data_IF_157089783318
#
_entry.id   IF_157089783318
#
_cell.length_a   1.000
_cell.length_b   1.000
_cell.length_c   1.000
_cell.angle_alpha   90.00
_cell.angle_beta   90.00
_cell.angle_gamma   90.00
#
_symmetry.space_group_name_H-M   'P 1'
#
loop_
_entity.id
_entity.type
_entity.pdbx_description
1 polymer ?
#
# COMPACT_ATOMS: atom_id res chain seq x y z
N UNK A 1 72.73 46.72 -13.32
CA UNK A 1 72.74 45.38 -12.41
C UNK A 1 70.86 45.08 -11.90
N UNK A 2 70.76 44.12 -12.69
CA UNK A 2 69.49 43.39 -12.63
C UNK A 2 69.32 41.97 -12.14
N UNK A 3 69.61 41.88 -11.04
CA UNK A 3 69.58 40.27 -10.33
C UNK A 3 68.96 40.07 -9.52
N UNK A 4 67.85 39.62 -8.70
CA UNK A 4 67.20 39.69 -7.77
C UNK A 4 65.34 39.42 -7.60
N UNK A 5 64.99 39.54 -9.21
CA UNK A 5 63.23 39.33 -8.51
C UNK A 5 63.04 37.83 -9.05
N UNK A 6 63.90 36.25 -9.76
CA UNK A 6 63.03 35.86 -10.05
C UNK A 6 63.19 34.42 -8.98
N UNK A 7 63.81 34.45 -7.97
CA UNK A 7 64.21 33.29 -7.00
C UNK A 7 63.17 33.84 -6.22
N UNK A 8 62.44 34.66 -5.99
CA UNK A 8 61.46 34.88 -4.58
C UNK A 8 60.03 34.29 -5.03
N UNK A 9 59.92 34.57 -6.33
CA UNK A 9 58.50 33.69 -6.57
C UNK A 9 58.61 32.25 -7.14
N UNK A 10 59.25 31.74 -7.28
CA UNK A 10 59.94 30.41 -7.25
C UNK A 10 59.65 29.89 -5.60
N UNK A 11 59.95 30.28 -4.89
CA UNK A 11 59.85 29.90 -3.34
C UNK A 11 58.36 29.85 -2.83
N UNK A 12 57.64 30.67 -3.59
CA UNK A 12 56.05 30.98 -3.24
C UNK A 12 56.00 29.88 -3.54
N UNK A 13 55.68 29.81 -4.71
CA UNK A 13 54.67 28.72 -5.55
C UNK A 13 55.16 27.50 -5.27
N UNK A 14 56.09 26.92 -4.23
CA UNK A 14 56.25 25.79 -3.91
C UNK A 14 55.57 25.60 -2.48
N UNK A 15 55.87 26.48 -1.74
CA UNK A 15 55.50 26.75 -0.50
C UNK A 15 53.58 26.38 -0.67
N UNK A 16 53.11 27.01 -1.46
CA UNK A 16 51.27 27.04 -1.43
C UNK A 16 51.01 25.65 -1.63
N UNK A 17 52.02 25.23 -3.14
CA UNK A 17 51.62 23.99 -3.07
C UNK A 17 51.70 22.48 -2.45
N UNK A 18 52.60 22.27 -1.41
CA UNK A 18 52.69 21.77 -0.09
C UNK A 18 51.88 21.81 1.17
N UNK A 19 51.69 23.13 1.54
CA UNK A 19 50.37 23.32 2.31
C UNK A 19 48.71 22.46 1.62
N UNK A 20 48.75 22.66 0.65
CA UNK A 20 47.09 22.05 -0.39
C UNK A 20 47.65 20.42 -0.23
N UNK A 21 48.78 20.02 -0.70
CA UNK A 21 48.64 18.24 -0.56
C UNK A 21 48.61 18.42 0.92
N UNK A 22 49.14 19.11 2.48
CA UNK A 22 49.30 18.46 3.25
C UNK A 22 47.57 18.96 4.37
N UNK A 23 46.75 19.73 3.70
CA UNK A 23 45.31 20.14 3.68
C UNK A 23 44.55 19.11 3.18
N UNK A 24 45.00 18.34 1.89
CA UNK A 24 43.93 17.23 1.46
C UNK A 24 44.11 16.08 1.64
N UNK A 25 45.01 15.41 2.55
CA UNK A 25 45.43 14.15 2.71
C UNK A 25 44.58 14.02 4.24
N UNK A 26 44.38 15.03 4.82
CA UNK A 26 43.86 14.98 6.20
C UNK A 26 42.43 14.63 5.91
N UNK A 27 41.90 15.70 5.24
CA UNK A 27 40.30 15.37 4.54
C UNK A 27 39.75 14.07 3.85
N UNK A 28 40.86 13.37 3.79
CA UNK A 28 40.85 11.72 2.33
C UNK A 28 40.60 10.76 4.19
N UNK A 29 41.08 11.01 5.10
CA UNK A 29 41.17 10.24 6.33
C UNK A 29 39.66 10.40 6.91
N UNK A 30 38.72 11.08 6.68
CA UNK A 30 37.85 11.42 7.31
C UNK A 30 36.63 11.00 6.12
N UNK A 31 36.60 10.79 5.32
CA UNK A 31 36.09 10.64 4.20
C UNK A 31 35.83 8.41 4.35
N UNK A 32 36.83 8.07 5.37
CA UNK A 32 36.89 6.82 5.20
C UNK A 32 35.77 6.20 6.52
N UNK A 33 34.72 6.49 6.10
CA UNK A 33 33.44 6.46 7.31
C UNK A 33 33.27 4.44 6.86
N UNK A 34 34.21 3.63 7.63
CA UNK A 34 33.30 2.38 7.56
C UNK A 34 31.82 2.43 7.78
N UNK A 35 31.23 1.83 6.91
CA UNK A 35 30.12 1.92 6.65
C UNK A 35 29.74 0.79 7.27
N UNK A 36 30.26 0.12 8.91
CA UNK A 36 29.81 -1.35 9.49
C UNK A 36 28.60 -1.52 8.63
N UNK A 37 28.76 -2.59 8.62
CA UNK A 37 27.29 -3.82 8.41
C UNK A 37 26.79 -3.60 10.01
N UNK A 38 25.51 -3.05 10.16
CA UNK A 38 24.61 -3.42 11.32
C UNK A 38 24.30 -4.56 11.28
N UNK A 39 24.50 -5.63 11.96
CA UNK A 39 23.93 -6.72 11.96
C UNK A 39 22.70 -6.64 13.00
N UNK A 40 21.08 -6.42 12.99
CA UNK A 40 20.64 -6.70 14.04
C UNK A 40 20.43 -8.21 14.01
N UNK A 41 21.41 -8.60 15.38
CA UNK A 41 20.73 -10.21 15.74
C UNK A 41 19.75 -10.09 16.38
N UNK A 42 18.50 -9.92 15.73
CA UNK A 42 16.95 -10.29 16.78
C UNK A 42 17.79 -11.96 17.10
N UNK A 43 16.97 -12.00 18.13
CA UNK A 43 16.79 -13.26 18.99
C UNK A 43 16.14 -14.19 18.50
N UNK A 44 16.78 -15.45 18.04
CA UNK A 44 16.33 -16.49 17.43
C UNK A 44 14.88 -16.89 17.84
N UNK A 45 14.31 -16.36 19.08
CA UNK A 45 12.69 -16.88 19.30
C UNK A 45 11.85 -15.78 18.39
N UNK A 46 12.76 -14.59 17.49
CA UNK A 46 11.75 -14.10 16.74
C UNK A 46 11.27 -14.21 15.43
N UNK A 47 11.89 -14.97 14.85
CA UNK A 47 12.11 -16.24 13.76
C UNK A 47 10.95 -16.90 13.46
N UNK A 48 9.99 -16.91 12.86
CA UNK A 48 9.16 -17.96 11.98
C UNK A 48 7.94 -17.61 13.11
N UNK A 49 7.40 -16.46 13.94
CA UNK A 49 6.20 -16.37 14.71
C UNK A 49 5.05 -15.99 13.43
N UNK A 50 4.35 -16.61 14.25
CA UNK A 50 2.86 -16.89 13.36
C UNK A 50 2.62 -15.16 13.71
N UNK A 51 2.34 -14.48 12.67
CA UNK A 51 1.60 -13.37 12.42
C UNK A 51 -0.06 -13.05 11.88
N UNK A 52 -0.87 -12.47 13.05
CA UNK A 52 -2.21 -12.87 12.48
C UNK A 52 -2.78 -11.68 12.24
N UNK A 53 -3.51 -10.91 10.93
CA UNK A 53 -3.91 -9.66 10.56
C UNK A 53 -5.55 -10.26 11.24
N UNK A 54 -6.36 -9.51 11.00
CA UNK A 54 -7.87 -9.19 10.84
C UNK A 54 -8.80 -9.09 11.93
N UNK A 55 -10.18 -8.61 12.03
CA UNK A 55 -10.86 -8.45 12.60
C UNK A 55 -12.05 -9.39 12.63
N UNK A 56 -12.88 -9.76 13.81
CA UNK A 56 -13.90 -10.28 13.87
C UNK A 56 -14.88 -9.35 13.37
N UNK A 57 -16.21 -9.14 13.01
CA UNK A 57 -17.22 -8.46 12.35
C UNK A 57 -18.23 -9.13 12.54
N UNK A 58 -19.61 -8.64 12.67
CA UNK A 58 -20.91 -9.19 12.90
C UNK A 58 -21.45 -9.13 11.65
N UNK A 59 -22.16 -10.45 11.11
CA UNK A 59 -22.78 -10.59 9.64
C UNK A 59 -21.76 -10.33 8.61
N UNK A 60 -21.05 -10.34 8.83
CA UNK A 60 -20.02 -10.42 7.37
C UNK A 60 -18.77 -11.55 7.18
N UNK A 61 -18.66 -11.61 5.92
CA UNK A 61 -17.41 -12.32 5.52
C UNK A 61 -15.94 -11.71 6.06
N UNK A 62 -15.59 -12.07 6.67
CA UNK A 62 -14.06 -11.46 7.26
C UNK A 62 -13.32 -12.26 6.59
N UNK A 63 -11.76 -11.47 5.92
CA UNK A 63 -10.34 -12.54 5.47
C UNK A 63 -9.58 -12.22 6.61
N UNK A 64 -9.30 -12.72 7.12
CA UNK A 64 -7.88 -13.09 8.36
C UNK A 64 -6.32 -13.74 7.35
N UNK A 65 -5.85 -13.07 7.90
CA UNK A 65 -4.04 -13.27 6.86
C UNK A 65 -3.50 -13.70 8.05
N UNK A 66 -2.82 -14.80 7.45
CA UNK A 66 -1.86 -15.54 8.57
C UNK A 66 -0.06 -15.67 7.60
N UNK A 67 0.75 -15.29 8.12
CA UNK A 67 2.17 -14.94 7.95
C UNK A 67 2.98 -15.35 9.12
N UNK A 68 4.72 -15.80 8.44
CA UNK A 68 5.26 -16.19 9.47
C UNK A 68 6.40 -14.65 9.23
N UNK A 69 7.15 -14.18 10.80
CA UNK A 69 8.03 -13.36 10.29
C UNK A 69 9.09 -14.25 10.06
N UNK A 70 10.03 -13.33 9.60
CA UNK A 70 11.59 -13.88 8.85
C UNK A 70 12.81 -13.19 9.14
N UNK A 71 14.07 -13.58 8.95
CA UNK A 71 14.79 -12.57 9.19
C UNK A 71 15.43 -11.48 8.12
N UNK A 72 15.48 -10.13 8.50
CA UNK A 72 16.06 -9.10 7.62
C UNK A 72 17.34 -8.86 7.01
N UNK A 73 17.92 -10.70 7.69
CA UNK A 73 19.02 -11.01 6.73
C UNK A 73 19.23 -11.86 5.14
N UNK A 74 17.73 -12.16 5.51
CA UNK A 74 17.62 -12.69 4.43
C UNK A 74 17.17 -11.74 3.02
N UNK A 75 18.02 -12.32 1.82
CA UNK A 75 17.63 -11.71 0.80
C UNK A 75 16.10 -11.55 0.04
N UNK A 76 15.39 -10.17 0.48
CA UNK A 76 13.75 -10.47 -0.51
C UNK A 76 13.18 -10.85 0.60
N UNK A 77 12.07 -11.01 0.02
CA UNK A 77 10.68 -11.81 0.66
C UNK A 77 10.66 -13.51 0.55
N UNK A 78 10.69 -13.89 1.57
CA UNK A 78 11.12 -15.79 1.16
C UNK A 78 9.19 -16.01 0.51
N UNK A 79 9.89 -16.93 -0.31
CA UNK A 79 8.45 -17.23 -1.30
C UNK A 79 7.23 -18.00 -0.20
N UNK A 80 7.66 -18.53 0.92
CA UNK A 80 6.54 -19.20 1.13
C UNK A 80 6.66 -18.38 2.75
N UNK A 81 6.42 -17.61 3.16
CA UNK A 81 6.61 -16.73 4.14
C UNK A 81 4.94 -16.31 4.18
N UNK A 82 3.84 -16.68 3.41
CA UNK A 82 2.29 -16.39 3.72
C UNK A 82 1.95 -17.87 3.61
N UNK A 83 2.72 -19.08 3.62
CA UNK A 83 2.53 -20.42 3.22
C UNK A 83 2.04 -21.08 4.24
N UNK A 84 0.93 -20.45 5.42
CA UNK A 84 0.81 -20.77 6.68
C UNK A 84 -0.49 -21.77 5.82
N UNK A 85 -0.69 -22.79 6.36
CA UNK A 85 -1.99 -24.10 6.84
C UNK A 85 -2.75 -24.89 7.98
N UNK A 86 -3.78 -23.59 7.90
CA UNK A 86 -3.96 -23.63 9.49
C UNK A 86 -5.61 -23.81 9.54
N UNK A 87 -5.87 -24.50 10.84
CA UNK A 87 -7.70 -24.41 10.91
C UNK A 87 -7.71 -23.40 11.57
N UNK A 88 -8.60 -22.31 11.14
CA UNK A 88 -9.04 -21.07 11.34
C UNK A 88 -10.54 -20.88 11.86
N UNK A 89 -10.56 -20.38 13.16
CA UNK A 89 -12.24 -20.52 13.78
C UNK A 89 -12.73 -19.26 14.58
N UNK A 90 -13.85 -18.61 14.33
CA UNK A 90 -14.23 -17.66 15.17
C UNK A 90 -15.02 -18.60 16.19
N UNK A 91 -15.12 -18.61 17.36
CA UNK A 91 -15.76 -19.15 18.05
C UNK A 91 -16.21 -18.14 19.41
N UNK A 92 -17.85 -18.12 20.14
CA UNK A 92 -18.17 -17.43 21.07
C UNK A 92 -18.11 -18.39 22.42
N UNK A 93 -18.15 -17.68 23.50
CA UNK A 93 -18.44 -18.90 25.00
C UNK A 93 -20.14 -18.94 25.02
N UNK A 94 -20.76 -18.45 24.10
CA UNK A 94 -21.74 -19.09 24.38
C UNK A 94 -22.18 -20.60 23.17
N UNK A 95 -21.00 -21.15 23.32
CA UNK A 95 -20.56 -22.17 21.91
C UNK A 95 -21.07 -21.77 20.85
N UNK A 96 -20.83 -20.48 20.17
CA UNK A 96 -21.45 -20.24 18.48
C UNK A 96 -19.85 -20.57 18.04
N UNK A 97 -19.80 -20.84 16.90
CA UNK A 97 -18.61 -21.48 15.89
C UNK A 97 -18.68 -21.37 14.05
N UNK A 98 -17.70 -19.89 14.02
CA UNK A 98 -17.96 -19.71 12.82
C UNK A 98 -16.55 -20.55 11.90
N UNK A 99 -16.30 -21.30 10.74
CA UNK A 99 -15.08 -21.98 10.76
C UNK A 99 -15.13 -20.92 9.33
N UNK A 100 -13.75 -20.90 9.43
CA UNK A 100 -12.84 -20.75 8.34
C UNK A 100 -12.35 -21.18 7.10
N UNK A 101 -12.69 -20.11 5.93
CA UNK A 101 -12.32 -21.75 4.45
C UNK A 101 -10.92 -20.49 3.92
N UNK A 102 -9.99 -21.63 3.66
CA UNK A 102 -8.83 -21.31 2.83
C UNK A 102 -8.90 -20.92 1.69
N UNK A 103 -8.50 -19.75 1.49
CA UNK A 103 -8.23 -18.95 0.08
C UNK A 103 -6.91 -19.34 -0.54
N UNK A 104 -5.81 -19.85 -0.10
CA UNK A 104 -4.45 -19.94 -0.21
C UNK A 104 -3.72 -18.58 0.57
N UNK A 105 -2.93 -19.02 0.28
CA UNK A 105 -1.43 -17.84 0.47
C UNK A 105 -1.50 -17.12 2.26
N UNK A 106 -2.03 -18.25 3.19
CA UNK A 106 -2.34 -17.84 4.33
C UNK A 106 -3.56 -16.87 4.51
N UNK A 107 -4.49 -16.83 3.67
CA UNK A 107 -5.90 -16.43 3.88
C UNK A 107 -6.88 -17.32 4.22
N UNK A 108 -7.60 -16.63 4.91
CA UNK A 108 -8.91 -17.44 5.69
C UNK A 108 -10.13 -16.52 5.34
N UNK A 109 -10.93 -17.05 4.85
CA UNK A 109 -12.51 -16.32 4.43
C UNK A 109 -13.48 -17.10 5.98
N UNK A 110 -13.51 -16.56 7.02
CA UNK A 110 -14.49 -16.35 7.50
C UNK A 110 -16.25 -15.75 7.81
N UNK A 111 -17.35 -16.36 7.52
CA UNK A 111 -18.80 -16.41 7.12
C UNK A 111 -19.08 -16.04 8.63
N UNK A 112 -19.01 -15.06 9.14
CA UNK A 112 -18.87 -14.59 10.65
C UNK A 112 -20.73 -14.18 10.72
N UNK A 113 -21.64 -15.05 11.91
CA UNK A 113 -23.02 -14.94 12.09
C UNK A 113 -23.13 -13.82 12.92
N UNK A 114 -24.24 -13.34 13.21
CA UNK A 114 -24.80 -12.40 14.25
C UNK A 114 -24.04 -12.50 15.10
N UNK A 115 -23.18 -11.81 15.87
CA UNK A 115 -23.12 -11.72 17.17
C UNK A 115 -23.60 -11.23 18.35
N UNK A 116 -23.40 -11.69 19.38
CA UNK A 116 -24.18 -10.82 20.83
C UNK A 116 -23.35 -9.68 21.64
N UNK A 117 -24.10 -8.82 22.24
CA UNK A 117 -23.01 -7.85 22.76
C UNK A 117 -22.82 -8.20 24.17
N UNK A 118 -23.69 -9.33 24.95
CA UNK A 118 -22.97 -9.82 26.21
C UNK A 118 -22.21 -11.13 25.85
N UNK A 119 -22.04 -11.30 24.59
CA UNK A 119 -20.87 -12.66 24.74
C UNK A 119 -19.57 -12.30 24.13
N UNK A 120 -18.51 -13.10 24.67
CA UNK A 120 -17.42 -12.74 24.13
C UNK A 120 -17.24 -13.67 23.09
N UNK A 121 -16.13 -13.00 22.07
CA UNK A 121 -15.30 -13.92 20.74
C UNK A 121 -14.09 -13.88 20.51
N UNK A 122 -13.64 -14.97 20.13
CA UNK A 122 -12.07 -15.23 20.19
C UNK A 122 -11.74 -15.77 18.62
N UNK A 123 -10.45 -15.55 18.50
CA UNK A 123 -10.38 -16.18 16.95
C UNK A 123 -9.22 -17.22 17.28
N UNK A 124 -9.41 -18.55 17.19
CA UNK A 124 -8.94 -19.82 17.28
C UNK A 124 -8.16 -20.25 15.99
N UNK A 125 -6.51 -20.21 16.09
CA UNK A 125 -6.17 -21.17 14.94
C UNK A 125 -5.19 -22.11 15.41
N UNK A 126 -5.36 -23.35 14.81
CA UNK A 126 -4.49 -24.67 14.96
C UNK A 126 -3.46 -24.43 13.96
N UNK A 127 -2.31 -24.37 14.41
CA UNK A 127 -1.17 -24.45 13.30
C UNK A 127 0.06 -25.20 14.03
N UNK A 128 0.24 -25.87 13.00
CA UNK A 128 1.67 -27.17 13.22
C UNK A 128 1.57 -27.66 14.50
N UNK A 129 0.37 -28.18 14.64
CA UNK A 129 -0.23 -29.01 15.87
C UNK A 129 -0.26 -27.80 17.36
N UNK A 130 -0.13 -26.99 17.26
CA UNK A 130 -0.07 -25.35 18.16
C UNK A 130 -1.53 -24.97 18.46
N UNK A 131 -2.32 -24.71 19.04
CA UNK A 131 -3.75 -23.70 19.02
C UNK A 131 -2.66 -22.56 19.69
N UNK A 132 -3.42 -21.56 18.68
CA UNK A 132 -3.71 -19.95 19.34
C UNK A 132 -4.78 -19.42 19.45
N UNK A 133 -4.91 -18.07 20.10
CA UNK A 133 -6.27 -18.00 20.91
C UNK A 133 -6.12 -16.59 20.86
N UNK A 134 -6.97 -15.58 20.55
CA UNK A 134 -7.14 -14.24 20.93
C UNK A 134 -7.93 -14.14 22.31
N UNK A 135 -7.54 -12.74 22.93
CA UNK A 135 -8.03 -12.79 24.27
C UNK A 135 -9.67 -12.67 23.69
N UNK A 136 -10.51 -12.89 24.45
CA UNK A 136 -12.37 -13.24 24.36
C UNK A 136 -12.27 -11.80 24.46
N UNK A 137 -13.56 -10.92 23.60
CA UNK A 137 -13.63 -9.68 23.38
C UNK A 137 -15.10 -9.33 23.08
N UNK A 138 -15.88 -8.60 23.97
CA UNK A 138 -17.09 -8.40 23.88
C UNK A 138 -16.89 -7.34 22.49
N UNK A 139 -17.96 -7.68 21.00
CA UNK A 139 -18.10 -6.92 20.39
C UNK A 139 -18.51 -5.58 20.26
N UNK A 140 -17.87 -4.68 20.16
CA UNK A 140 -17.85 -3.33 20.36
C UNK A 140 -19.02 -2.71 18.69
N UNK A 141 -20.00 -1.64 19.26
CA UNK A 141 -20.75 -1.05 18.18
C UNK A 141 -19.83 0.34 17.98
N UNK A 142 -20.34 0.80 16.54
CA UNK A 142 -20.10 2.04 15.87
C UNK A 142 -20.81 2.61 16.06
N UNK A 143 -20.61 4.14 16.02
CA UNK A 143 -21.21 4.97 15.20
C UNK A 143 -21.48 5.64 14.18
N UNK A 144 -22.70 6.17 13.18
CA UNK A 144 -22.55 6.47 12.11
C UNK A 144 -21.49 7.39 11.53
N UNK A 145 -20.76 7.76 10.61
CA UNK A 145 -20.12 8.55 10.02
C UNK A 145 -20.90 9.97 9.38
N UNK A 146 -20.98 11.06 10.09
CA UNK A 146 -22.00 11.93 9.64
C UNK A 146 -21.84 12.52 8.21
N UNK A 147 -20.75 13.00 7.81
CA UNK A 147 -20.35 12.76 6.09
C UNK A 147 -19.04 12.66 6.01
N UNK A 148 -18.61 12.80 5.04
CA UNK A 148 -17.77 12.63 3.57
C UNK A 148 -17.89 13.39 2.90
N UNK A 149 -17.05 14.18 2.44
CA UNK A 149 -17.04 15.31 1.30
C UNK A 149 -15.51 15.21 0.71
N UNK A 150 -15.51 16.32 -0.13
CA UNK A 150 -13.65 16.53 -0.60
C UNK A 150 -13.75 17.69 -1.21
N UNK A 151 -12.22 17.71 -0.90
CA UNK A 151 -12.06 19.81 -1.38
C UNK A 151 -10.61 19.25 -2.40
N UNK A 152 -10.94 19.89 -3.28
CA UNK A 152 -9.63 20.41 -4.36
C UNK A 152 -8.69 21.95 -3.85
N UNK A 153 -7.30 20.94 -3.80
CA UNK A 153 -6.71 22.84 -3.03
C UNK A 153 -6.13 23.24 -4.48
N UNK A 154 -6.62 24.60 -4.59
CA UNK A 154 -6.48 25.22 -5.71
C UNK A 154 -6.85 24.71 -7.22
N UNK A 155 -6.29 25.33 -8.14
CA UNK A 155 -6.63 25.00 -9.55
C UNK A 155 -5.54 23.73 -9.67
N UNK A 156 -6.00 22.91 -10.13
CA UNK A 156 -5.19 21.47 -10.56
C UNK A 156 -4.65 20.87 -9.19
N UNK A 157 -4.63 21.02 -8.08
CA UNK A 157 -4.10 20.76 -6.82
C UNK A 157 -4.65 19.27 -6.23
N UNK A 158 -4.51 18.96 -5.40
CA UNK A 158 -4.48 17.80 -4.99
C UNK A 158 -6.15 17.27 -4.33
N UNK A 159 -6.83 16.34 -4.81
CA UNK A 159 -8.19 16.23 -4.06
C UNK A 159 -7.82 15.47 -2.86
N UNK A 160 -8.58 16.10 -1.64
CA UNK A 160 -8.49 15.97 -0.44
C UNK A 160 -9.85 14.95 0.07
N UNK A 161 -9.90 13.91 0.72
CA UNK A 161 -10.95 13.32 0.99
C UNK A 161 -10.98 13.53 2.18
N UNK A 162 -12.54 14.04 3.19
CA UNK A 162 -12.25 14.50 4.38
C UNK A 162 -13.66 14.10 5.02
N UNK A 163 -14.08 13.65 6.44
CA UNK A 163 -14.73 13.30 6.83
C UNK A 163 -14.89 14.12 8.15
N UNK A 164 -16.74 13.82 8.77
CA UNK A 164 -16.86 14.02 10.30
C UNK A 164 -17.50 13.54 10.26
N UNK A 165 -17.37 13.17 11.99
CA UNK A 165 -18.40 12.54 12.91
C UNK A 165 -18.35 13.17 14.46
N UNK A 166 -19.59 12.36 14.69
CA UNK A 166 -19.75 12.78 16.42
C UNK A 166 -19.49 11.30 17.00
N UNK A 167 -18.75 11.13 18.08
CA UNK A 167 -18.94 9.92 18.80
C UNK A 167 -19.72 10.20 19.74
N UNK A 168 -20.79 8.86 20.73
CA UNK A 168 -20.98 9.95 21.68
C UNK A 168 -20.63 9.36 23.51
N UNK A 169 -19.20 9.18 23.54
CA UNK A 169 -18.05 9.11 24.43
C UNK A 169 -16.83 8.95 23.78
N UNK A 170 -15.68 9.09 24.59
CA UNK A 170 -14.75 9.23 24.23
C UNK A 170 -14.35 7.57 24.00
N UNK A 171 -13.52 7.41 22.98
CA UNK A 171 -13.34 6.22 22.45
C UNK A 171 -12.65 6.59 21.08
N UNK A 172 -12.14 5.18 20.86
CA UNK A 172 -11.12 5.14 19.83
C UNK A 172 -11.85 4.50 18.50
N UNK A 173 -10.47 4.72 17.81
CA UNK A 173 -11.52 4.49 16.22
C UNK A 173 -10.71 4.39 15.40
N UNK A 174 -10.86 3.02 14.33
CA UNK A 174 -10.13 2.94 12.97
C UNK A 174 -10.95 3.27 12.21
N UNK A 175 -9.99 3.86 11.02
CA UNK A 175 -10.67 4.29 9.35
C UNK A 175 -10.15 3.24 8.91
N UNK A 176 -10.36 3.27 7.55
CA UNK A 176 -9.96 2.54 6.59
C UNK A 176 -10.90 2.92 4.81
N UNK A 177 -10.49 2.66 3.54
CA UNK A 177 -10.99 3.19 2.63
C UNK A 177 -11.12 2.12 1.49
N UNK A 178 -12.34 1.89 0.84
CA UNK A 178 -12.04 1.17 -0.39
C UNK A 178 -12.28 2.43 -1.51
N UNK A 179 -11.67 1.87 -3.24
CA UNK A 179 -12.14 2.92 -3.99
C UNK A 179 -12.33 2.14 -4.98
N UNK A 180 -13.10 2.80 -5.75
CA UNK A 180 -13.56 2.30 -7.16
C UNK A 180 -13.42 3.50 -8.12
N UNK A 181 -12.80 2.87 -9.21
CA UNK A 181 -12.89 4.08 -10.02
C UNK A 181 -12.83 3.37 -11.77
N UNK A 182 -13.70 4.45 -13.17
CA UNK A 182 -13.65 3.73 -13.54
C UNK A 182 -12.78 3.82 -14.82
N UNK A 183 -12.16 3.69 -15.37
CA UNK A 183 -11.31 3.76 -16.86
C UNK A 183 -11.95 3.58 -17.82
N UNK A 184 -10.81 4.81 -18.94
CA UNK A 184 -11.81 4.07 -20.77
C UNK A 184 -10.10 4.22 -21.44
N UNK A 185 -10.55 3.66 -22.08
CA UNK A 185 -8.91 3.51 -23.07
C UNK A 185 -9.32 4.68 -23.99
N UNK A 186 -8.08 5.35 -24.68
CA UNK A 186 -8.28 6.35 -25.26
C UNK A 186 -8.50 6.11 -26.92
N UNK A 187 -7.78 4.90 -26.83
CA UNK A 187 -8.19 4.12 -28.61
C UNK A 187 -8.61 2.88 -28.36
N UNK A 188 -9.50 2.97 -29.50
CA UNK A 188 -9.84 1.95 -29.95
C UNK A 188 -9.77 1.21 -31.16
N UNK A 189 -9.09 0.14 -31.20
CA UNK A 189 -8.35 -0.22 -32.66
C UNK A 189 -8.67 -1.31 -32.82
N UNK A 190 -8.84 -1.08 -34.54
CA UNK A 190 -9.36 -2.33 -34.98
C UNK A 190 -8.11 -3.44 -35.98
N UNK A 191 -7.24 -3.29 -35.44
CA UNK A 191 -6.06 -4.11 -35.25
C UNK A 191 -5.25 -4.58 -34.30
N UNK A 192 -4.55 -5.63 -34.02
CA UNK A 192 -3.62 -5.92 -33.16
C UNK A 192 -2.68 -6.60 -33.51
N UNK A 193 -1.26 -6.30 -32.63
CA UNK A 193 -0.23 -7.74 -32.83
C UNK A 193 -1.14 -9.23 -32.46
N UNK A 194 -0.42 -10.00 -33.43
CA UNK A 194 -0.77 -11.56 -32.42
C UNK A 194 0.59 -11.74 -32.60
N UNK A 195 1.06 -12.35 -31.58
CA UNK A 195 2.61 -12.63 -31.17
C UNK A 195 2.70 -14.33 -31.57
N UNK A 196 1.27 -15.08 -31.35
CA UNK A 196 1.44 -16.08 -32.11
C UNK A 196 1.57 -16.62 -33.48
N UNK A 197 1.38 -15.91 -33.91
CA UNK A 197 0.82 -15.90 -35.87
C UNK A 197 2.21 -14.56 -35.84
N UNK A 198 2.59 -13.82 -35.24
CA UNK A 198 3.90 -12.94 -35.77
C UNK A 198 3.17 -12.03 -36.68
N UNK A 199 2.05 -11.64 -36.66
CA UNK A 199 0.83 -10.38 -37.34
C UNK A 199 0.16 -10.05 -36.90
N UNK A 200 -0.03 -8.62 -37.41
CA UNK A 200 -1.27 -7.94 -37.75
C UNK A 200 -2.61 -8.31 -38.03
N UNK A 201 -3.37 -8.24 -37.33
CA UNK A 201 -4.85 -9.30 -37.27
C UNK A 201 -6.01 -8.56 -37.27
N UNK A 202 -7.15 -8.90 -37.61
CA UNK A 202 -8.68 -7.31 -37.25
C UNK A 202 -8.62 -8.07 -36.05
N UNK A 203 -8.92 -6.74 -35.08
CA UNK A 203 -8.77 -6.84 -33.72
C UNK A 203 -10.45 -5.56 -33.42
N UNK A 204 -11.21 -5.80 -32.70
CA UNK A 204 -12.50 -5.18 -31.94
C UNK A 204 -12.21 -4.80 -30.65
N UNK A 205 -11.44 -3.78 -29.89
CA UNK A 205 -11.20 -3.00 -28.93
C UNK A 205 -12.20 -2.86 -27.63
N UNK A 206 -13.26 -2.32 -28.72
CA UNK A 206 -14.44 -1.84 -28.08
C UNK A 206 -14.94 -2.34 -26.80
N UNK A 207 -15.09 -3.49 -26.85
CA UNK A 207 -15.19 -4.43 -25.72
C UNK A 207 -14.60 -4.85 -24.68
N UNK A 208 -13.61 -4.24 -25.13
CA UNK A 208 -12.21 -3.96 -23.74
C UNK A 208 -11.99 -2.29 -23.32
N UNK A 209 -12.97 -1.41 -23.49
CA UNK A 209 -12.42 -0.25 -24.19
C UNK A 209 -13.01 0.64 -22.28
N UNK A 210 -13.81 0.19 -21.67
CA UNK A 210 -14.29 0.74 -20.42
C UNK A 210 -13.67 -0.41 -19.56
N UNK A 211 -13.89 0.33 -18.42
CA UNK A 211 -14.20 -1.29 -17.16
C UNK A 211 -13.37 -0.22 -15.65
N UNK A 212 -14.07 -1.23 -14.50
CA UNK A 212 -13.71 -0.33 -13.63
C UNK A 212 -12.90 -1.19 -12.70
N UNK A 213 -12.12 -0.11 -11.71
CA UNK A 213 -10.32 -0.98 -11.01
C UNK A 213 -11.12 -0.63 -9.64
N UNK A 214 -10.52 -1.15 -9.11
CA UNK A 214 -11.03 -1.45 -7.34
C UNK A 214 -9.68 -1.47 -6.18
N UNK A 215 -9.54 -0.72 -5.81
CA UNK A 215 -8.27 -0.81 -4.48
C UNK A 215 -8.82 -1.03 -3.08
N UNK A 216 -8.44 -1.29 -2.28
CA UNK A 216 -8.85 -1.51 -0.38
C UNK A 216 -7.28 -0.69 0.07
N UNK A 217 -7.22 0.42 0.97
CA UNK A 217 -6.48 1.26 1.83
C UNK A 217 -5.47 0.31 2.06
N UNK A 218 -4.11 -0.10 2.38
CA UNK A 218 -3.28 -0.37 3.09
C UNK A 218 -2.68 0.75 4.39
N UNK A 219 -3.78 1.85 4.50
CA UNK A 219 -3.08 3.06 5.24
C UNK A 219 -3.83 2.45 6.55
N UNK A 220 -3.00 2.54 7.91
CA UNK A 220 -3.50 2.48 9.39
C UNK A 220 -3.61 4.53 9.88
N UNK A 221 -5.27 4.28 9.62
CA UNK A 221 -5.68 5.55 10.17
C UNK A 221 -6.61 5.57 11.57
N UNK A 222 -5.79 5.90 12.55
CA UNK A 222 -6.49 5.93 13.64
C UNK A 222 -6.81 7.33 14.44
N UNK A 223 -7.43 7.24 15.46
CA UNK A 223 -7.63 8.39 16.46
C UNK A 223 -8.59 8.12 17.76
N UNK A 224 -8.32 8.99 18.78
CA UNK A 224 -8.35 8.62 19.65
C UNK A 224 -9.81 10.22 20.13
N UNK A 225 -10.77 10.10 20.19
CA UNK A 225 -11.74 10.84 20.82
C UNK A 225 -11.52 11.54 22.66
N UNK A 226 -10.61 11.20 23.42
CA UNK A 226 -10.49 11.51 24.53
C UNK A 226 -9.94 12.84 24.53
N UNK A 227 -8.95 13.01 23.28
CA UNK A 227 -8.10 14.36 22.95
C UNK A 227 -8.78 15.43 22.40
N UNK A 228 -9.74 14.93 22.14
CA UNK A 228 -10.87 16.36 21.26
C UNK A 228 -11.86 16.66 22.17
N UNK A 229 -12.07 17.58 22.29
CA UNK A 229 -13.21 18.67 23.35
C UNK A 229 -14.26 17.83 22.03
N UNK A 230 -15.54 18.06 23.02
CA UNK A 230 -16.92 17.75 22.66
C UNK A 230 -16.77 16.28 21.95
N UNK A 231 -15.72 15.21 21.59
CA UNK A 231 -15.64 13.86 21.33
C UNK A 231 -16.14 14.46 19.52
N UNK A 232 -15.82 14.84 19.10
CA UNK A 232 -15.45 15.72 17.57
C UNK A 232 -14.78 15.58 16.59
N UNK A 233 -14.96 14.54 15.26
CA UNK A 233 -14.01 14.89 14.31
C UNK A 233 -14.98 16.11 13.47
N UNK A 234 -14.57 16.91 13.10
CA UNK A 234 -14.93 18.07 11.91
C UNK A 234 -13.77 17.79 10.69
N UNK A 235 -14.37 18.02 9.94
CA UNK A 235 -13.66 17.93 8.32
C UNK A 235 -12.56 17.51 8.53
N UNK A 236 -12.03 16.15 8.79
CA UNK A 236 -10.79 15.91 8.66
C UNK A 236 -9.94 15.10 7.48
N UNK A 237 -9.20 15.49 6.85
CA UNK A 237 -8.09 14.96 6.21
C UNK A 237 -8.26 13.59 6.21
N UNK A 238 -8.62 12.42 5.55
CA UNK A 238 -8.61 11.38 5.39
C UNK A 238 -7.18 11.07 4.75
N UNK A 239 -7.42 11.50 3.41
CA UNK A 239 -5.93 11.12 2.50
C UNK A 239 -6.48 11.91 1.47
N UNK A 240 -4.86 12.26 0.95
CA UNK A 240 -5.37 13.16 -0.55
C UNK A 240 -5.05 12.55 -2.26
N UNK A 241 -5.32 13.07 -3.26
CA UNK A 241 -5.48 11.98 -4.59
C UNK A 241 -4.80 13.30 -5.28
N UNK A 242 -3.48 12.97 -6.16
CA UNK A 242 -3.00 13.97 -7.30
C UNK A 242 -4.15 14.24 -7.94
N UNK A 243 -4.26 15.53 -8.63
CA UNK A 243 -5.69 15.54 -9.54
C UNK A 243 -5.20 15.29 -10.59
N UNK A 244 -4.53 14.81 -10.82
CA UNK A 244 -3.42 14.43 -12.21
C UNK A 244 -3.69 12.81 -12.12
N UNK A 245 -4.15 11.76 -11.01
CA UNK A 245 -4.82 10.41 -10.85
C UNK A 245 -5.45 10.40 -12.00
N UNK A 246 -5.33 8.64 -12.48
CA UNK A 246 -6.07 8.25 -13.50
C UNK A 246 -7.30 7.93 -13.29
N UNK A 247 -7.33 7.80 -11.91
CA UNK A 247 -8.74 7.57 -10.92
C UNK A 247 -9.75 8.20 -10.79
N UNK A 248 -9.06 9.70 -11.34
CA UNK A 248 -10.33 11.04 -11.78
C UNK A 248 -10.72 10.61 -13.13
N UNK A 249 -10.23 10.31 -14.01
CA UNK A 249 -10.30 10.21 -15.40
C UNK A 249 -11.88 9.51 -16.08
N UNK A 250 -12.92 9.26 -15.21
CA UNK A 250 -13.92 9.43 -15.62
C UNK A 250 -14.26 9.55 -14.16
N UNK A 251 -15.13 8.43 -13.70
CA UNK A 251 -15.96 8.41 -12.28
C UNK A 251 -14.92 7.64 -11.06
N UNK A 252 -14.56 8.62 -10.22
CA UNK A 252 -14.12 8.14 -8.73
C UNK A 252 -15.37 7.64 -7.94
N UNK A 253 -15.21 6.57 -6.96
CA UNK A 253 -16.23 6.31 -5.51
C UNK A 253 -15.10 5.91 -5.25
N UNK A 254 -15.18 6.51 -3.68
CA UNK A 254 -14.92 5.71 -2.26
C UNK A 254 -15.61 5.55 -1.02
N UNK A 255 -15.59 4.71 -0.62
CA UNK A 255 -16.29 3.93 0.36
C UNK A 255 -15.25 4.11 2.18
N UNK A 256 -15.78 5.04 2.49
CA UNK A 256 -15.14 5.13 4.01
C UNK A 256 -15.90 4.52 5.00
N UNK A 257 -14.97 3.38 5.54
CA UNK A 257 -15.08 2.43 6.73
C UNK A 257 -14.78 3.13 7.87
N UNK A 258 -15.45 2.86 8.91
CA UNK A 258 -14.82 2.91 10.31
C UNK A 258 -15.58 2.16 11.45
N UNK A 259 -14.65 1.93 12.14
CA UNK A 259 -14.92 0.90 13.37
C UNK A 259 -14.59 1.62 14.78
N UNK A 260 -15.60 1.40 15.96
CA UNK A 260 -15.14 2.00 16.93
C UNK A 260 -13.98 0.61 17.41
N UNK A 261 -12.87 1.09 18.20
CA UNK A 261 -12.02 -0.27 18.65
C UNK A 261 -11.59 0.08 20.20
N UNK A 262 -11.51 -1.24 20.92
CA UNK A 262 -10.73 -1.15 22.13
C UNK A 262 -9.58 0.01 22.08
N UNK A 263 -9.33 0.02 23.44
CA UNK A 263 -7.87 1.37 23.69
C UNK A 263 -6.52 0.56 23.46
N UNK A 264 -6.66 -0.63 23.98
CA UNK A 264 -5.43 -1.52 23.66
C UNK A 264 -5.51 -2.08 22.09
N UNK A 265 -6.84 -2.15 21.21
CA UNK A 265 -6.20 -2.33 20.01
C UNK A 265 -6.07 -1.17 19.41
N UNK A 266 -6.45 0.39 19.56
CA UNK A 266 -5.54 1.26 19.60
C UNK A 266 -4.16 1.64 19.63
N UNK A 267 -3.70 1.16 21.05
CA UNK A 267 -2.25 1.09 21.12
C UNK A 267 -1.39 0.01 20.62
N UNK A 268 -1.81 -0.97 20.06
CA UNK A 268 -1.23 -1.99 19.18
C UNK A 268 -1.12 -1.16 17.59
N UNK A 269 -2.17 -0.46 16.96
CA UNK A 269 -2.42 0.25 16.05
C UNK A 269 -1.08 1.20 16.09
N UNK A 270 -1.23 2.28 17.29
CA UNK A 270 -0.27 3.10 17.34
C UNK A 270 1.25 2.77 17.30
N UNK A 271 1.83 1.82 17.83
CA UNK A 271 2.97 1.10 18.01
C UNK A 271 3.18 0.60 16.80
N UNK A 272 2.10 -0.08 15.87
CA UNK A 272 2.55 -0.47 14.63
C UNK A 272 2.86 0.55 13.85
N UNK A 273 2.58 1.74 13.63
CA UNK A 273 2.75 2.62 12.79
C UNK A 273 4.29 3.20 12.66
N UNK A 274 4.43 3.56 14.39
CA UNK A 274 5.26 3.96 14.91
C UNK A 274 6.85 3.18 14.12
N UNK A 275 6.58 1.92 14.66
CA UNK A 275 7.49 1.04 13.85
C UNK A 275 7.98 0.97 12.19
N UNK A 276 6.65 1.50 11.38
CA UNK A 276 6.73 1.74 10.37
C UNK A 276 7.70 3.07 9.82
N UNK A 277 7.31 3.91 10.69
CA UNK A 277 7.72 5.26 9.98
C UNK A 277 9.37 5.22 10.82
N UNK A 278 9.68 4.73 11.45
CA UNK A 278 11.30 4.39 11.83
C UNK A 278 11.80 3.35 11.49
N UNK A 279 11.54 2.49 10.37
CA UNK A 279 12.00 1.71 9.63
C UNK A 279 12.54 2.47 8.37
N UNK A 280 12.26 3.62 8.13
CA UNK A 280 12.84 4.68 7.31
C UNK A 280 14.26 5.52 7.64
N UNK A 281 14.41 5.09 8.91
CA UNK A 281 15.13 6.14 9.92
C UNK A 281 16.59 5.42 9.82
N UNK A 282 17.49 6.36 9.81
CA UNK A 282 18.98 6.21 10.07
C UNK A 282 19.48 6.00 11.68
N UNK A 283 18.50 6.08 12.39
CA UNK A 283 18.73 5.36 13.77
C UNK A 283 17.39 4.51 13.96
N UNK A 284 17.21 3.33 13.59
CA UNK A 284 16.07 2.60 14.52
C UNK A 284 16.51 2.23 15.70
N UNK A 285 15.25 2.89 16.68
CA UNK A 285 15.52 1.76 18.00
C UNK A 285 15.08 0.58 18.14
N UNK A 286 15.41 0.02 19.55
CA UNK A 286 15.43 -1.22 18.98
C UNK A 286 13.25 -1.54 19.14
N UNK A 287 13.14 -2.51 18.17
CA UNK A 287 12.01 -2.59 18.39
C UNK A 287 11.59 -3.28 19.76
N UNK A 288 10.17 -2.30 20.44
CA UNK A 288 9.33 -2.63 21.06
C UNK A 288 8.72 -3.83 20.78
N UNK A 289 8.34 -4.56 21.75
CA UNK A 289 7.68 -5.93 21.72
C UNK A 289 6.07 -5.37 20.89
N UNK A 290 5.65 -5.40 19.82
CA UNK A 290 4.12 -5.54 19.40
C UNK A 290 3.20 -5.95 20.52
N UNK A 291 2.06 -5.14 21.00
CA UNK A 291 1.26 -5.83 21.88
C UNK A 291 0.39 -6.46 21.41
N UNK A 292 0.15 -8.22 21.17
CA UNK A 292 -0.51 -8.37 21.32
C UNK A 292 -1.46 -9.60 21.89
N UNK A 293 -2.84 -9.67 21.63
CA UNK A 293 -3.71 -10.31 21.98
C UNK A 293 -3.87 -11.62 21.94
N UNK A 294 -3.20 -12.13 21.00
CA UNK A 294 -3.06 -13.69 20.29
C UNK A 294 -1.76 -14.42 21.68
N UNK A 295 -2.08 -15.50 22.04
CA UNK A 295 -1.37 -15.91 22.60
C UNK A 295 -1.56 -17.40 22.46
N UNK A 296 -0.52 -18.76 22.64
CA UNK A 296 -0.33 -20.58 22.10
C UNK A 296 -1.04 -20.77 23.21
N UNK A 297 -1.89 -21.52 23.71
CA UNK A 297 -2.28 -22.43 24.40
C UNK A 297 -1.67 -23.58 24.54
N UNK A 298 -1.42 -24.11 23.66
CA UNK A 298 0.25 -25.31 23.64
C UNK A 298 1.28 -25.15 23.98
N UNK A 299 1.66 -24.29 23.43
CA UNK A 299 2.90 -24.16 24.06
C UNK A 299 3.54 -22.35 24.55
N UNK A 300 5.09 -22.24 24.63
CA UNK A 300 5.36 -21.01 25.10
C UNK A 300 5.84 -20.18 23.87
N UNK A 301 5.22 -20.34 22.61
CA UNK A 301 5.32 -19.80 21.46
C UNK A 301 4.55 -18.60 21.49
N UNK A 302 5.15 -17.17 20.96
CA UNK A 302 4.18 -16.18 20.55
C UNK A 302 4.02 -16.12 19.84
N UNK A 303 2.97 -15.00 19.57
CA UNK A 303 2.45 -15.18 17.38
C UNK A 303 2.34 -13.25 18.12
N UNK A 304 2.09 -12.38 16.96
CA UNK A 304 2.32 -11.04 16.78
C UNK A 304 0.61 -10.83 15.61
N UNK A 305 -0.08 -9.97 16.64
CA UNK A 305 -1.40 -9.30 15.83
C UNK A 305 -2.52 -8.63 16.89
N UNK A 306 -3.02 -8.15 16.37
CA UNK A 306 -4.58 -8.25 17.46
C UNK A 306 -5.69 -8.04 16.34
N UNK A 307 -6.59 -9.12 17.15
CA UNK A 307 -8.03 -9.49 16.72
C UNK A 307 -8.98 -8.54 17.56
N UNK A 308 -9.69 -7.56 17.07
CA UNK A 308 -10.77 -6.77 17.53
C UNK A 308 -12.50 -7.48 17.04
N UNK A 309 -12.85 -7.47 17.98
CA UNK A 309 -14.48 -7.82 17.45
C UNK A 309 -15.67 -6.88 17.84
N UNK A 310 -16.19 -6.66 16.23
CA UNK A 310 -17.06 -5.45 16.02
C UNK A 310 -18.13 -5.97 16.23
N UNK A 311 -19.16 -5.27 16.23
CA UNK A 311 -21.05 -5.23 16.15
C UNK A 311 -21.24 -5.28 15.05
N UNK A 312 -20.55 -3.72 14.33
CA UNK A 312 -20.64 -3.16 13.04
C UNK A 312 -19.44 -2.59 12.60
N UNK A 313 -19.62 -2.22 11.17
CA UNK A 313 -19.02 -1.38 10.37
C UNK A 313 -19.77 -0.21 10.04
N UNK A 314 -19.60 1.01 10.13
CA UNK A 314 -19.89 2.04 9.83
C UNK A 314 -19.57 2.68 8.32
N UNK A 315 -20.22 2.73 7.26
CA UNK A 315 -19.80 2.82 5.72
C UNK A 315 -20.77 4.07 4.91
N UNK A 316 -19.78 5.42 4.31
CA UNK A 316 -20.51 6.45 3.83
C UNK A 316 -19.65 5.95 2.20
N UNK A 317 -19.86 6.48 1.06
CA UNK A 317 -19.78 6.62 0.13
C UNK A 317 -19.98 7.48 -1.04
N UNK A 318 -18.94 8.10 -1.25
CA UNK A 318 -19.21 9.35 -2.24
C UNK A 318 -19.13 8.69 -3.48
N UNK A 319 -19.37 9.71 -4.83
CA UNK A 319 -18.98 9.54 -5.75
C UNK A 319 -18.09 11.07 -6.34
N UNK A 320 -17.08 10.94 -7.20
CA UNK A 320 -16.71 12.43 -7.92
C UNK A 320 -16.29 12.28 -9.13
N UNK A 321 -17.42 13.18 -10.09
CA UNK A 321 -16.89 12.81 -11.41
C UNK A 321 -16.00 13.88 -12.35
N UNK A 322 -15.19 13.54 -12.81
CA UNK A 322 -14.53 14.33 -13.45
C UNK A 322 -14.64 16.24 -14.00
N UNK A 323 -16.38 16.27 -14.07
CA UNK A 323 -16.77 17.22 -14.17
C UNK A 323 -16.64 17.73 -12.74
N UNK A 324 -16.39 17.36 -11.71
CA UNK A 324 -16.02 18.32 -10.51
C UNK A 324 -15.25 18.92 -9.77
N UNK A 325 -14.34 18.37 -10.74
CA UNK A 325 -12.74 18.73 -10.45
C UNK A 325 -12.29 19.47 -11.44
N UNK A 326 -10.98 19.89 -11.35
CA UNK A 326 -10.00 20.52 -12.23
C UNK A 326 -9.43 19.52 -12.41
N UNK A 327 -9.58 18.06 -13.50
CA UNK A 327 -8.44 17.07 -13.71
C UNK A 327 -7.72 17.62 -14.94
N UNK A 328 -6.91 17.13 -15.12
CA UNK A 328 -6.14 17.08 -16.63
C UNK A 328 -5.29 15.70 -16.69
N UNK A 329 -5.07 14.99 -17.68
CA UNK A 329 -4.46 14.09 -17.88
C UNK A 329 -3.13 13.77 -17.74
N UNK A 330 -2.71 13.31 -17.12
CA UNK A 330 -0.74 12.94 -16.64
C UNK A 330 -0.14 13.22 -18.02
N UNK A 331 0.71 14.08 -17.97
CA UNK A 331 1.42 15.02 -19.11
C UNK A 331 1.85 13.39 -20.33
N UNK A 332 1.88 12.83 -20.77
CA UNK A 332 2.23 11.93 -21.80
C UNK A 332 1.62 10.64 -21.53
N UNK A 333 0.77 10.44 -20.96
CA UNK A 333 -0.28 9.57 -20.54
C UNK A 333 -0.94 9.36 -22.54
N UNK A 334 -0.71 8.07 -22.59
CA UNK A 334 -1.02 7.24 -23.96
C UNK A 334 -0.85 8.41 -25.01
N UNK A 335 0.54 9.05 -25.20
CA UNK A 335 1.04 9.47 -26.30
C UNK A 335 2.11 8.47 -26.69
N UNK A 336 1.99 8.21 -28.24
CA UNK A 336 2.77 7.48 -28.91
C UNK A 336 4.18 7.54 -28.28
N UNK A 337 4.62 5.51 -28.51
CA UNK A 337 5.79 5.41 -28.13
C UNK A 337 7.17 6.14 -28.92
N UNK A 338 7.74 6.70 -28.06
CA UNK A 338 8.98 7.45 -28.61
C UNK A 338 10.17 6.56 -28.59
N UNK A 339 11.24 7.08 -29.66
CA UNK A 339 12.40 6.73 -29.41
C UNK A 339 12.50 4.98 -29.58
N UNK A 340 11.65 4.24 -30.71
CA UNK A 340 11.75 2.91 -31.21
C UNK A 340 12.81 2.74 -32.09
N UNK A 341 13.92 1.81 -31.96
CA UNK A 341 15.21 1.76 -32.51
C UNK A 341 14.60 0.80 -33.86
N UNK A 342 14.31 1.54 -34.69
CA UNK A 342 14.54 0.43 -36.23
C UNK A 342 14.64 -1.28 -35.95
N UNK A 343 15.92 -1.50 -35.49
CA UNK A 343 16.22 -2.87 -34.91
C UNK A 343 15.00 -3.71 -34.24
N UNK A 344 14.00 -2.67 -33.50
CA UNK A 344 13.00 -3.95 -32.66
C UNK A 344 12.04 -4.23 -33.71
N UNK A 345 11.40 -5.70 -33.17
CA UNK A 345 10.16 -6.20 -34.03
C UNK A 345 8.92 -5.82 -33.07
N UNK A 346 7.93 -6.67 -33.95
CA UNK A 346 6.56 -5.92 -33.54
C UNK A 346 6.46 -7.06 -31.74
N UNK A 347 7.20 -7.93 -31.86
CA UNK A 347 6.85 -8.79 -30.70
C UNK A 347 7.89 -7.80 -29.45
N UNK A 348 8.74 -7.65 -30.25
CA UNK A 348 9.69 -6.43 -28.94
C UNK A 348 8.79 -5.91 -28.00
N UNK A 349 7.85 -5.04 -29.07
CA UNK A 349 7.17 -3.72 -28.33
C UNK A 349 5.88 -4.56 -27.74
N UNK A 350 5.41 -5.59 -28.28
CA UNK A 350 4.18 -6.41 -27.35
C UNK A 350 4.94 -6.71 -26.02
N UNK A 351 6.16 -7.38 -25.88
CA UNK A 351 6.86 -7.55 -24.84
C UNK A 351 6.82 -6.86 -23.88
N UNK A 352 7.26 -5.35 -24.57
CA UNK A 352 7.40 -4.23 -22.99
C UNK A 352 5.79 -3.70 -22.91
N UNK A 353 5.22 -4.17 -23.32
CA UNK A 353 3.54 -4.09 -23.11
C UNK A 353 3.08 -2.42 -23.66
N UNK A 354 3.87 -2.61 -24.76
CA UNK A 354 2.60 -1.46 -26.21
C UNK A 354 1.70 -2.43 -27.17
N UNK A 355 1.49 -1.32 -27.88
CA UNK A 355 -0.20 -2.17 -28.86
C UNK A 355 -0.43 -1.63 -29.72
N UNK A 356 -1.16 -1.67 -31.00
CA UNK A 356 -1.37 -0.96 -32.01
C UNK A 356 -2.57 0.03 -31.16
N UNK A 357 -2.33 1.20 -31.64
CA UNK A 357 -3.87 2.17 -31.67
C UNK A 357 -4.51 2.16 -32.85
N UNK A 358 -3.90 2.24 -34.15
CA UNK A 358 -4.11 2.83 -35.15
C UNK A 358 -3.02 2.78 -36.63
N UNK A 359 -3.74 2.04 -37.68
CA UNK A 359 -2.55 2.42 -38.91
C UNK A 359 -1.92 3.94 -38.90
N UNK A 360 -0.60 4.18 -39.25
CA UNK A 360 0.21 5.18 -39.00
C UNK A 360 1.42 5.23 -39.93
N UNK A 361 1.01 5.62 -41.13
CA UNK A 361 2.36 5.32 -42.13
C UNK A 361 3.19 6.30 -42.11
N UNK A 362 2.84 7.25 -41.05
CA UNK A 362 4.32 8.67 -41.11
C UNK A 362 5.16 7.83 -40.22
N UNK A 363 6.60 7.82 -41.30
CA UNK A 363 7.83 7.55 -39.94
C UNK A 363 8.09 8.30 -39.14
N UNK A 364 7.75 9.44 -39.03
CA UNK A 364 8.02 10.37 -37.48
C UNK A 364 7.29 10.11 -36.94
N UNK A 365 5.85 9.55 -36.69
CA UNK A 365 4.93 9.41 -35.80
C UNK A 365 4.66 7.77 -35.59
N UNK A 366 4.60 7.01 -36.53
CA UNK A 366 4.22 5.74 -36.71
C UNK A 366 5.61 5.16 -36.98
N UNK A 367 5.54 3.49 -36.03
CA UNK A 367 6.77 2.80 -35.95
C UNK A 367 6.07 1.29 -37.00
N UNK A 368 7.09 0.86 -38.09
CA UNK A 368 6.57 0.38 -39.32
C UNK A 368 5.16 -0.11 -39.40
N UNK A 369 4.47 1.43 -39.74
CA UNK A 369 3.31 1.54 -40.58
C UNK A 369 1.89 1.90 -39.16
N UNK A 370 2.33 1.94 -38.11
CA UNK A 370 1.42 1.88 -36.71
C UNK A 370 1.69 2.60 -35.64
N UNK A 371 0.80 3.37 -34.94
CA UNK A 371 0.78 3.52 -33.97
C UNK A 371 1.07 3.41 -32.88
N UNK A 372 1.62 3.12 -32.20
CA UNK A 372 1.98 2.48 -30.89
C UNK A 372 1.82 2.79 -29.40
N UNK A 373 1.22 2.55 -28.67
CA UNK A 373 0.85 3.11 -27.12
C UNK A 373 1.08 2.28 -26.32
N UNK A 374 1.02 2.52 -25.20
CA UNK A 374 0.93 1.27 -23.90
C UNK A 374 -0.45 0.74 -24.25
N UNK A 375 -0.37 -0.39 -23.93
CA UNK A 375 -1.22 -1.32 -23.51
C UNK A 375 -2.54 -0.86 -22.80
N UNK A 376 -3.08 -0.03 -21.48
CA UNK A 376 -3.91 0.64 -21.18
C UNK A 376 -4.62 1.97 -22.35
N UNK A 377 -3.92 2.16 -22.97
CA UNK A 377 -4.40 2.70 -23.69
C UNK A 377 -5.61 2.49 -24.83
N UNK A 378 -5.45 1.51 -25.27
CA UNK A 378 -6.26 0.91 -25.97
C UNK A 378 -7.29 -0.56 -25.21
N UNK A 379 -6.76 -1.24 -23.93
CA UNK A 379 -7.51 -2.06 -23.64
C UNK A 379 -7.42 -2.09 -22.03
N UNK A 380 -8.20 -1.39 -21.08
CA UNK A 380 -8.53 -1.26 -19.97
C UNK A 380 -7.97 -2.33 -19.12
N UNK A 381 -8.13 -3.67 -19.64
CA UNK A 381 -7.78 -4.60 -18.53
C UNK A 381 -5.98 -4.42 -18.23
N UNK A 382 -5.41 -3.57 -18.84
CA UNK A 382 -3.90 -3.84 -18.71
C UNK A 382 -3.75 -2.77 -17.41
N UNK A 383 -4.70 -1.78 -17.00
CA UNK A 383 -4.97 -1.16 -16.10
C UNK A 383 -5.64 -1.84 -14.90
N UNK A 384 -5.65 -3.00 -14.93
CA UNK A 384 -6.18 -3.86 -13.83
C UNK A 384 -7.90 -3.85 -13.90
N UNK A 385 -8.51 -3.38 -14.88
CA UNK A 385 -9.98 -3.15 -15.06
C UNK A 385 -10.53 -4.41 -15.11
N UNK A 386 -11.66 -4.96 -14.70
CA UNK A 386 -12.85 -5.70 -15.03
C UNK A 386 -13.85 -5.61 -15.31
#
# INVERSE_FOLDING_TARGET
>A
ASRGLGDVYKRQGMKNKIYWVICICPLWLFLSNCVDKFNAHLPESSIGLLIVEGSIISDSAVVFSLSRSFSLDVEGVPPDFNKVDAEVCVTGEDGSSFRGVALGNGKYRVAVGTLHRDVRYSLKIVYEGDTYISEPQYPIGTESIDDVTYEQQGEYGDVSIRFSMQSKDAACYFWNYEEDWEVRAVYNPMCAYDPDTDKVVDYDARPYSRGWCHSESSEIIIGNMEINKDNRVKDKCLYSIEADDIRFSCCYSTIVKQRKISKSEYEYYQEKIKLNEEMGGLFVPQPSELPSNIRCESSDKQAIGYVGVSLNVAEYRIFISTDDIQYRLPEGYCQGAKGLKEEYTFLDLYLMGYTIAYPDPDPRTGFKGYAWVSGGCTDVRYLGAS
#
